data_IF_699221998541
#
_entry.id   IF_699221998541
#
_cell.length_a   1.000
_cell.length_b   1.000
_cell.length_c   1.000
_cell.angle_alpha   90.00
_cell.angle_beta   90.00
_cell.angle_gamma   90.00
#
_symmetry.space_group_name_H-M   'P 1'
#
loop_
_entity.id
_entity.type
_entity.pdbx_description
1 polymer ?
#
# COMPACT_ATOMS: atom_id res chain seq x y z
N UNK A 1 12.57 -12.62 16.98
CA UNK A 1 11.05 -13.43 16.79
C UNK A 1 10.20 -12.70 17.88
N UNK A 2 9.20 -12.38 17.90
CA UNK A 2 8.54 -11.97 18.76
C UNK A 2 7.54 -13.32 19.49
N UNK A 3 7.54 -12.82 20.70
CA UNK A 3 7.41 -13.90 21.53
C UNK A 3 6.31 -13.78 22.57
N UNK A 4 5.77 -14.48 23.40
CA UNK A 4 4.42 -13.87 24.11
C UNK A 4 4.84 -12.93 24.86
N UNK A 5 5.99 -12.63 25.81
CA UNK A 5 6.51 -11.25 26.36
C UNK A 5 5.75 -10.13 25.40
N UNK A 6 6.32 -10.10 24.11
CA UNK A 6 6.17 -8.99 23.26
C UNK A 6 4.76 -8.85 22.98
N UNK A 7 4.03 -9.80 22.79
CA UNK A 7 2.93 -9.88 22.35
C UNK A 7 1.88 -9.26 23.29
N UNK A 8 2.06 -9.54 24.99
CA UNK A 8 1.46 -8.87 26.34
C UNK A 8 2.29 -7.45 26.18
N UNK A 9 3.15 -7.03 25.89
CA UNK A 9 3.62 -6.09 26.34
C UNK A 9 3.13 -5.18 25.00
N UNK A 10 2.79 -5.43 23.86
CA UNK A 10 2.30 -4.82 23.17
C UNK A 10 0.71 -4.20 23.17
N UNK A 11 -0.17 -5.35 23.81
CA UNK A 11 -1.06 -5.00 23.75
C UNK A 11 -1.58 -4.08 25.31
N UNK A 12 -0.67 -4.44 26.11
CA UNK A 12 -1.13 -3.88 27.45
C UNK A 12 -0.76 -1.99 27.20
N UNK A 13 0.36 -2.22 26.07
CA UNK A 13 0.49 -0.16 25.56
C UNK A 13 -0.68 0.16 24.83
N UNK A 14 -0.96 -0.67 23.64
CA UNK A 14 -2.50 -0.74 23.34
C UNK A 14 -3.88 -0.03 23.83
N UNK A 15 -3.43 -0.98 25.24
CA UNK A 15 -4.61 -0.69 26.27
C UNK A 15 -4.66 0.75 26.95
N UNK A 16 -3.00 1.31 26.95
CA UNK A 16 -3.24 2.78 27.70
C UNK A 16 -3.54 3.86 26.90
N UNK A 17 -4.18 5.16 27.42
CA UNK A 17 -4.60 6.01 27.11
C UNK A 17 -4.04 6.53 25.63
N UNK A 18 -2.86 6.41 25.53
CA UNK A 18 -2.18 7.04 24.11
C UNK A 18 -2.16 6.53 22.88
N UNK A 19 -1.66 4.77 23.26
CA UNK A 19 -1.68 3.67 22.62
C UNK A 19 -3.01 3.86 21.75
N UNK A 20 -4.03 3.51 22.71
CA UNK A 20 -5.39 3.57 22.14
C UNK A 20 -5.90 4.68 21.16
N UNK A 21 -5.25 6.24 21.60
CA UNK A 21 -5.34 7.52 20.24
C UNK A 21 -4.44 7.03 19.33
N UNK A 22 -3.19 6.63 19.54
CA UNK A 22 -2.53 5.92 18.02
C UNK A 22 -2.96 5.51 17.09
N UNK A 23 -3.45 4.07 17.95
CA UNK A 23 -4.43 3.22 17.02
C UNK A 23 -5.63 4.21 16.51
N UNK A 24 -6.17 5.16 17.34
CA UNK A 24 -7.59 5.13 16.27
C UNK A 24 -6.87 6.11 15.43
N UNK A 25 -5.83 6.84 15.51
CA UNK A 25 -5.46 7.75 14.40
C UNK A 25 -4.70 7.28 13.17
N UNK A 26 -4.62 6.12 13.61
CA UNK A 26 -3.75 5.28 12.53
C UNK A 26 -5.14 4.43 11.50
N UNK A 27 -5.67 3.85 12.56
CA UNK A 27 -7.51 3.31 11.81
C UNK A 27 -7.65 4.64 11.10
N UNK A 28 -7.63 5.76 11.49
CA UNK A 28 -8.28 6.87 10.56
C UNK A 28 -7.78 6.98 9.22
N UNK A 29 -6.39 6.95 9.22
CA UNK A 29 -5.64 6.73 8.33
C UNK A 29 -5.93 5.64 7.36
N UNK A 30 -5.53 4.89 7.55
CA UNK A 30 -5.90 3.40 6.69
C UNK A 30 -7.51 3.29 6.50
N UNK A 31 -8.03 3.52 6.76
CA UNK A 31 -9.74 3.85 6.33
C UNK A 31 -9.85 5.12 5.34
N UNK A 32 -9.01 6.51 5.50
CA UNK A 32 -8.85 7.51 4.24
C UNK A 32 -8.10 6.81 3.04
N UNK A 33 -7.15 6.10 3.25
CA UNK A 33 -6.16 5.48 2.26
C UNK A 33 -7.48 4.11 1.20
N UNK A 34 -8.08 3.08 2.34
CA UNK A 34 -8.59 2.42 1.44
C UNK A 34 -10.41 2.81 1.32
N UNK A 35 -10.53 3.89 1.47
CA UNK A 35 -11.70 4.34 1.25
C UNK A 35 -12.20 4.42 -0.56
N UNK A 36 -11.56 4.38 -1.39
CA UNK A 36 -12.05 4.13 -2.84
C UNK A 36 -11.32 2.31 -3.14
N UNK A 37 -11.32 1.38 -2.34
CA UNK A 37 -11.59 -0.12 -2.38
C UNK A 37 -12.63 -0.48 -2.32
N UNK A 38 -13.37 -1.37 -3.35
CA UNK A 38 -14.25 -2.82 -3.11
C UNK A 38 -13.77 -3.29 -2.04
N UNK A 39 -14.75 -3.51 -1.60
CA UNK A 39 -14.41 -4.40 -0.27
C UNK A 39 -15.06 -5.74 -0.12
N UNK A 40 -16.50 -4.90 0.36
CA UNK A 40 -17.66 -6.45 0.03
C UNK A 40 -17.06 -7.58 -0.97
N UNK A 41 -16.73 -8.71 -0.82
CA UNK A 41 -16.47 -10.20 -1.95
C UNK A 41 -15.15 -9.41 -2.81
N UNK A 42 -14.23 -9.10 -1.77
CA UNK A 42 -13.41 -8.89 -2.05
C UNK A 42 -12.06 -9.60 -0.79
N UNK A 43 -11.21 -9.77 -1.41
CA UNK A 43 -9.99 -10.72 -0.13
C UNK A 43 -9.17 -9.82 0.12
N UNK A 44 -8.62 -9.67 1.37
CA UNK A 44 -7.16 -9.03 1.66
C UNK A 44 -6.46 -9.89 2.90
N UNK A 45 -5.22 -9.81 2.42
CA UNK A 45 -4.02 -10.72 3.19
C UNK A 45 -2.95 -9.63 3.90
N UNK A 46 -3.88 -9.17 5.11
CA UNK A 46 -2.31 -8.87 6.15
C UNK A 46 -0.77 -9.70 6.54
N UNK A 47 0.13 -9.37 5.81
CA UNK A 47 1.05 -10.05 6.29
C UNK A 47 2.28 -9.37 7.56
N UNK A 48 2.65 -10.21 7.86
CA UNK A 48 2.57 -9.34 9.84
C UNK A 48 1.01 -9.30 10.26
N UNK A 49 0.23 -9.81 10.07
CA UNK A 49 -1.13 -9.73 10.99
C UNK A 49 -1.12 -9.40 12.54
N UNK A 50 0.49 -9.71 13.02
CA UNK A 50 0.59 -9.43 14.82
C UNK A 50 -0.86 -10.12 15.20
N UNK A 51 -1.12 -9.34 16.39
CA UNK A 51 -2.33 -10.02 17.34
C UNK A 51 -3.82 -9.53 16.81
N UNK A 52 -3.88 -9.19 15.23
CA UNK A 52 -4.81 -8.50 14.56
C UNK A 52 -5.57 -7.44 15.48
N UNK A 53 -5.18 -6.60 15.09
CA UNK A 53 -6.29 -5.62 15.43
C UNK A 53 -6.61 -4.92 14.38
N UNK A 54 -5.75 -4.97 13.36
CA UNK A 54 -5.58 -3.77 12.15
C UNK A 54 -6.93 -4.46 11.07
N UNK A 55 -6.55 -6.57 11.13
CA UNK A 55 -7.36 -7.11 10.83
C UNK A 55 -8.51 -7.06 10.87
N UNK A 56 -8.80 -6.73 12.46
CA UNK A 56 -10.03 -6.87 12.75
C UNK A 56 -10.89 -5.74 12.21
N UNK A 57 -10.64 -4.51 11.98
CA UNK A 57 -10.79 -3.33 11.14
C UNK A 57 -10.97 -3.57 9.71
N UNK A 58 -10.46 -3.72 9.13
CA UNK A 58 -10.45 -4.72 7.89
C UNK A 58 -12.09 -5.83 7.73
N UNK A 59 -11.92 -6.86 8.54
CA UNK A 59 -12.90 -7.47 8.43
C UNK A 59 -14.43 -6.77 8.89
N UNK A 60 -14.45 -5.26 9.41
CA UNK A 60 -15.54 -4.99 10.38
C UNK A 60 -16.01 -3.78 8.99
N UNK A 61 -14.73 -3.39 7.72
CA UNK A 61 -15.28 -2.80 7.14
C UNK A 61 -15.63 -3.44 5.45
N UNK A 62 -15.86 -5.02 5.56
CA UNK A 62 -16.23 -6.02 5.03
C UNK A 62 -15.51 -6.53 3.81
N UNK A 63 -13.99 -6.54 4.37
CA UNK A 63 -13.59 -7.78 3.54
C UNK A 63 -13.38 -9.26 4.06
N UNK A 64 -13.31 -10.00 3.00
CA UNK A 64 -12.90 -11.11 3.27
C UNK A 64 -11.48 -11.22 3.66
N UNK A 65 -10.84 -11.30 5.18
CA UNK A 65 -9.50 -11.23 5.70
C UNK A 65 -8.71 -12.60 5.46
N UNK A 66 -7.55 -12.33 5.72
CA UNK A 66 -6.92 -13.74 5.86
C UNK A 66 -5.34 -12.54 6.66
N UNK A 67 -4.82 -13.40 7.68
CA UNK A 67 -3.87 -13.35 8.56
C UNK A 67 -2.67 -13.81 8.17
N UNK A 68 -1.37 -13.38 8.11
CA UNK A 68 0.10 -14.22 7.78
C UNK A 68 0.98 -13.56 8.87
N UNK A 69 1.48 -14.42 9.57
CA UNK A 69 2.89 -14.00 10.68
C UNK A 69 3.73 -14.82 10.98
N UNK A 70 4.48 -14.75 10.91
CA UNK A 70 6.18 -15.40 11.30
C UNK A 70 6.06 -15.89 12.99
N UNK A 71 5.04 -15.38 14.04
CA UNK A 71 4.92 -15.69 15.18
C UNK A 71 4.11 -16.45 15.66
N UNK A 72 4.08 -17.68 16.24
CA UNK A 72 2.81 -18.50 16.49
C UNK A 72 2.28 -17.72 17.71
N UNK A 73 2.58 -16.82 18.77
CA UNK A 73 2.10 -16.43 19.51
C UNK A 73 1.60 -15.22 19.15
N UNK A 74 1.88 -14.55 18.38
CA UNK A 74 1.05 -13.30 17.47
C UNK A 74 -0.58 -14.28 17.10
N UNK A 75 -0.62 -15.10 16.02
CA UNK A 75 -1.73 -15.88 15.80
C UNK A 75 -2.41 -16.01 16.50
N UNK A 76 -1.76 -17.05 18.19
CA UNK A 76 -2.56 -17.12 18.81
C UNK A 76 -3.53 -16.22 19.24
N UNK A 77 -2.96 -14.87 19.80
CA UNK A 77 -3.75 -13.89 19.64
C UNK A 77 -4.67 -13.19 18.70
N UNK A 78 -4.19 -13.48 17.93
CA UNK A 78 -5.27 -13.19 16.61
C UNK A 78 -6.55 -13.91 16.28
N UNK A 79 -5.70 -14.94 16.13
CA UNK A 79 -7.31 -16.20 16.54
C UNK A 79 -8.18 -15.92 17.42
N UNK A 80 -7.63 -15.47 18.50
CA UNK A 80 -8.51 -15.08 19.91
C UNK A 80 -9.42 -13.92 19.82
N UNK A 81 -8.96 -13.41 19.15
CA UNK A 81 -9.76 -11.49 18.42
C UNK A 81 -10.56 -12.15 17.57
N UNK A 82 -10.18 -12.64 16.33
CA UNK A 82 -11.32 -12.66 15.30
C UNK A 82 -12.31 -14.18 15.28
N UNK A 83 -11.49 -14.97 15.90
CA UNK A 83 -12.04 -16.41 15.77
C UNK A 83 -12.42 -16.81 14.53
N UNK A 84 -13.46 -17.46 14.00
CA UNK A 84 -13.72 -17.83 12.51
C UNK A 84 -13.92 -16.77 11.72
N UNK A 85 -13.41 -15.36 11.95
CA UNK A 85 -13.93 -14.34 10.89
C UNK A 85 -12.55 -14.33 9.79
N UNK A 86 -11.53 -14.76 10.25
CA UNK A 86 -10.51 -14.62 9.24
C UNK A 86 -9.68 -16.08 9.17
N UNK A 87 -9.08 -16.46 8.31
CA UNK A 87 -8.05 -17.20 7.78
C UNK A 87 -6.80 -17.04 8.61
N UNK A 88 -5.89 -18.03 9.19
CA UNK A 88 -4.69 -17.39 9.36
C UNK A 88 -3.53 -18.48 9.45
N UNK A 89 -2.36 -18.14 9.18
CA UNK A 89 -1.41 -19.04 8.27
C UNK A 89 -0.06 -18.27 9.13
N UNK A 90 0.69 -19.63 9.31
CA UNK A 90 1.87 -19.12 9.86
C UNK A 90 2.87 -19.58 8.56
N UNK A 91 3.76 -18.23 8.23
CA UNK A 91 4.79 -17.96 7.41
C UNK A 91 5.65 -16.96 7.56
N UNK A 92 6.71 -16.27 6.92
CA UNK A 92 7.51 -15.55 6.61
C UNK A 92 7.07 -14.61 5.41
N UNK A 93 7.23 -12.99 5.85
CA UNK A 93 6.46 -11.98 4.62
C UNK A 93 7.86 -12.07 3.32
N UNK A 94 8.42 -12.71 3.29
CA UNK A 94 9.49 -12.75 2.09
C UNK A 94 9.28 -14.34 1.34
N UNK A 95 8.43 -15.15 1.92
CA UNK A 95 8.14 -16.34 1.17
C UNK A 95 6.83 -16.43 1.32
N UNK A 96 5.54 -15.98 0.31
CA UNK A 96 4.23 -16.16 1.27
C UNK A 96 3.51 -17.18 0.45
N UNK A 97 3.32 -18.45 1.30
CA UNK A 97 2.51 -19.57 0.68
C UNK A 97 1.16 -19.79 -0.41
N UNK A 98 1.45 -18.23 -1.01
CA UNK A 98 0.54 -18.27 -1.64
C UNK A 98 0.77 -17.70 -3.44
N UNK A 99 -0.27 -17.75 -4.55
CA UNK A 99 -0.29 -17.74 -5.47
C UNK A 99 -0.14 -16.40 -5.98
N UNK A 100 0.36 -16.50 -7.30
CA UNK A 100 0.11 -14.93 -7.96
C UNK A 100 -1.30 -14.57 -7.85
N UNK A 101 -1.50 -13.49 -7.28
CA UNK A 101 -2.55 -12.60 -7.78
C UNK A 101 -3.93 -13.23 -6.81
N UNK A 102 -3.36 -14.07 -6.08
CA UNK A 102 -4.07 -14.62 -5.09
C UNK A 102 -4.99 -13.92 -4.02
N UNK A 103 -4.96 -12.50 -3.74
CA UNK A 103 -5.89 -11.57 -3.18
C UNK A 103 -5.61 -10.18 -3.47
N UNK A 104 -7.05 -9.79 -3.65
CA UNK A 104 -7.78 -8.32 -4.61
C UNK A 104 -6.40 -7.57 -4.03
N UNK A 105 -6.50 -7.69 -2.23
CA UNK A 105 -5.54 -6.65 -1.36
C UNK A 105 -4.41 -7.03 -0.43
N UNK A 106 -3.07 -6.48 -0.73
CA UNK A 106 -2.83 -6.97 0.77
C UNK A 106 -2.50 -5.85 1.93
N UNK A 107 -2.09 -5.81 2.71
CA UNK A 107 -1.64 -5.19 3.84
C UNK A 107 0.14 -5.30 4.49
N UNK A 108 0.76 -4.47 4.92
CA UNK A 108 1.61 -4.61 5.29
C UNK A 108 1.91 -3.77 6.48
N UNK A 109 1.46 -3.60 7.77
CA UNK A 109 0.97 -2.93 8.62
C UNK A 109 2.32 -3.42 9.64
N UNK A 110 3.36 -2.22 10.17
CA UNK A 110 3.85 -2.47 10.96
C UNK A 110 5.05 -3.50 10.92
N UNK A 111 5.17 -4.05 9.61
CA UNK A 111 6.18 -5.33 9.54
C UNK A 111 7.57 -4.64 8.82
N UNK A 112 7.88 -3.93 8.24
CA UNK A 112 8.96 -3.51 7.51
C UNK A 112 10.03 -3.62 8.44
N UNK A 113 9.48 -2.93 9.66
CA UNK A 113 10.65 -2.55 10.55
C UNK A 113 11.45 -3.46 11.44
N UNK A 114 10.97 -4.75 11.22
CA UNK A 114 11.13 -6.32 12.08
C UNK A 114 11.80 -6.92 11.00
N UNK A 115 11.54 -7.04 9.65
CA UNK A 115 12.21 -8.05 8.46
C UNK A 115 13.71 -7.24 8.22
N UNK A 116 14.54 -8.36 7.71
CA UNK A 116 15.93 -8.18 7.34
C UNK A 116 15.76 -7.56 6.14
N UNK A 117 14.99 -8.29 5.12
CA UNK A 117 14.86 -7.33 3.59
C UNK A 117 13.40 -7.24 3.22
N UNK A 118 12.92 -6.20 3.43
CA UNK A 118 11.94 -4.97 3.38
C UNK A 118 11.77 -5.02 1.51
N UNK A 119 12.47 -5.07 1.27
CA UNK A 119 12.62 -5.64 -0.94
C UNK A 119 11.54 -6.65 -1.27
N UNK A 120 12.36 -7.62 -0.66
CA UNK A 120 12.09 -8.98 -0.84
C UNK A 120 10.11 -9.09 -0.34
N UNK A 121 10.09 -8.63 0.69
CA UNK A 121 8.86 -8.57 1.57
C UNK A 121 7.73 -7.89 0.82
N UNK A 122 7.90 -6.78 0.20
CA UNK A 122 6.97 -5.53 -0.74
C UNK A 122 7.17 -6.61 -1.98
N UNK A 123 8.03 -7.43 -2.35
CA UNK A 123 8.00 -7.96 -3.85
C UNK A 123 7.48 -9.05 -3.58
N UNK A 124 6.85 -10.06 -2.88
CA UNK A 124 5.85 -11.08 -2.54
C UNK A 124 4.64 -10.28 -2.20
N UNK A 125 4.37 -9.29 -1.67
CA UNK A 125 3.29 -8.63 -1.70
C UNK A 125 2.16 -8.07 -2.63
N UNK A 126 3.33 -7.40 -3.20
CA UNK A 126 2.71 -7.67 -4.68
C UNK A 126 2.90 -8.16 -5.80
N UNK A 127 3.47 -9.26 -5.45
CA UNK A 127 2.82 -10.89 -6.28
C UNK A 127 1.61 -11.60 -6.38
N UNK A 128 1.78 -11.07 -4.47
CA UNK A 128 -0.01 -11.86 -4.58
C UNK A 128 -0.93 -11.10 -4.57
N UNK A 129 -0.78 -9.70 -4.70
CA UNK A 129 -1.53 -8.86 -4.94
C UNK A 129 -2.28 -8.55 -6.60
N UNK A 130 -3.83 -8.99 -6.37
CA UNK A 130 -4.11 -8.52 -7.72
C UNK A 130 -3.99 -7.10 -8.27
N UNK A 131 -4.89 -6.23 -6.86
CA UNK A 131 -4.95 -4.77 -7.08
C UNK A 131 -4.21 -3.79 -6.70
N UNK A 132 -4.23 -4.06 -5.03
CA UNK A 132 -3.54 -2.90 -4.44
C UNK A 132 -2.53 -3.61 -3.21
N UNK A 133 -1.81 -2.73 -2.99
CA UNK A 133 -0.68 -2.98 -1.49
C UNK A 133 -0.79 -1.69 -0.50
N UNK A 134 -1.20 -1.88 0.52
CA UNK A 134 -1.08 -1.08 1.49
C UNK A 134 -0.14 -1.29 2.85
N UNK A 135 0.74 -0.19 2.78
CA UNK A 135 1.53 -0.02 3.71
C UNK A 135 1.97 0.88 4.51
N UNK A 136 1.99 0.52 5.75
CA UNK A 136 2.52 1.33 6.79
C UNK A 136 3.35 1.15 7.52
N UNK A 137 4.12 2.40 7.69
CA UNK A 137 5.90 2.54 8.53
C UNK A 137 5.03 3.56 9.58
N UNK A 138 6.31 2.49 10.74
CA UNK A 138 6.75 3.34 11.50
C UNK A 138 7.90 4.94 11.23
N UNK A 139 7.40 6.61 11.17
CA UNK A 139 8.53 7.04 10.70
C UNK A 139 9.41 7.41 11.12
N UNK A 140 10.43 7.89 10.53
CA UNK A 140 12.09 8.54 11.17
C UNK A 140 12.06 9.63 11.29
N UNK A 141 11.28 10.71 10.19
CA UNK A 141 11.27 12.20 9.79
C UNK A 141 10.53 12.72 11.51
N UNK A 142 9.50 11.53 12.45
CA UNK A 142 8.59 12.42 13.06
C UNK A 142 9.64 12.69 14.91
N UNK A 143 8.43 13.66 14.94
CA UNK A 143 9.11 14.06 16.52
C UNK A 143 8.95 12.19 17.61
N UNK A 144 8.42 11.40 16.62
CA UNK A 144 8.05 10.29 17.96
C UNK A 144 9.31 9.50 17.85
N UNK A 145 10.26 9.54 16.39
CA UNK A 145 11.30 8.75 16.50
C UNK A 145 12.06 9.55 17.40
N UNK A 146 12.12 10.57 17.58
CA UNK A 146 13.43 10.82 18.21
C UNK A 146 13.17 10.92 20.23
N UNK A 147 12.05 10.39 20.33
CA UNK A 147 11.34 10.07 22.12
C UNK A 147 12.04 8.56 21.95
N UNK A 148 10.94 7.66 21.32
CA UNK A 148 11.21 6.32 20.74
C UNK A 148 12.06 5.30 20.23
N UNK A 149 12.51 6.29 19.01
CA UNK A 149 13.06 5.16 17.91
C UNK A 149 14.33 5.44 17.81
N UNK A 150 15.43 6.34 18.51
CA UNK A 150 16.48 6.27 18.60
C UNK A 150 17.31 5.42 19.63
N UNK A 151 18.03 4.38 18.88
CA UNK A 151 18.95 3.44 19.30
C UNK A 151 19.84 4.21 20.62
N UNK A 152 19.72 3.17 22.03
CA UNK A 152 20.09 3.50 23.19
C UNK A 152 20.88 2.09 23.67
N UNK A 153 21.97 1.88 23.76
CA UNK A 153 22.56 1.28 24.18
C UNK A 153 21.60 0.37 25.51
N UNK A 154 21.66 -1.22 25.89
CA UNK A 154 21.25 -1.30 26.79
C UNK A 154 19.60 -1.62 26.60
N UNK A 155 18.88 -0.97 25.78
CA UNK A 155 17.63 -1.00 25.86
C UNK A 155 17.01 -2.28 24.90
N UNK A 156 15.97 -2.65 25.86
CA UNK A 156 15.00 -3.74 25.40
C UNK A 156 13.70 -3.42 24.46
N UNK A 157 13.71 -2.29 24.38
CA UNK A 157 12.71 -1.72 23.54
C UNK A 157 12.68 -1.98 22.24
N UNK A 158 11.50 -2.73 21.86
CA UNK A 158 11.74 -3.26 20.23
C UNK A 158 11.04 -1.88 19.36
N UNK A 159 11.10 -1.03 19.71
CA UNK A 159 11.02 0.13 18.99
C UNK A 159 12.13 1.23 18.51
N UNK A 160 13.08 0.98 19.72
CA UNK A 160 14.52 1.06 19.39
C UNK A 160 15.40 0.35 18.84
N UNK A 161 14.86 -0.97 18.48
CA UNK A 161 15.56 -1.88 17.17
C UNK A 161 14.89 -2.11 16.00
N UNK A 162 13.75 -1.33 15.95
CA UNK A 162 13.33 -1.24 14.86
C UNK A 162 13.90 -0.68 13.86
N UNK A 163 13.61 -0.82 12.52
CA UNK A 163 14.24 -0.15 11.40
C UNK A 163 13.36 0.56 10.48
N UNK A 164 13.36 2.30 11.86
CA UNK A 164 12.41 3.25 10.82
C UNK A 164 12.57 3.38 9.81
N UNK A 165 11.43 4.18 9.34
CA UNK A 165 11.71 4.26 7.13
C UNK A 165 11.12 5.44 7.13
N UNK A 166 11.63 5.80 6.34
CA UNK A 166 11.84 7.78 5.59
C UNK A 166 10.42 7.45 4.38
N UNK A 167 9.97 8.35 4.08
CA UNK A 167 8.74 8.42 2.92
C UNK A 167 9.59 8.29 1.80
N UNK A 168 10.53 8.91 1.53
CA UNK A 168 11.67 8.83 0.02
C UNK A 168 12.28 7.55 0.19
N UNK A 169 12.64 6.82 0.88
CA UNK A 169 12.53 5.41 1.22
C UNK A 169 11.64 4.35 0.88
N UNK A 170 10.50 4.51 1.50
CA UNK A 170 9.26 3.35 1.31
C UNK A 170 8.92 3.94 -0.16
N UNK A 171 9.08 5.19 -1.00
CA UNK A 171 8.83 5.13 -2.12
C UNK A 171 9.69 5.22 -3.41
N UNK A 172 10.56 4.55 -3.03
CA UNK A 172 12.20 4.14 -3.76
C UNK A 172 11.78 2.57 -3.94
N UNK A 173 11.79 1.66 -2.55
CA UNK A 173 11.19 0.32 -2.73
C UNK A 173 10.12 0.03 -3.10
N UNK A 174 8.91 0.88 -3.11
CA UNK A 174 7.49 0.79 -3.50
C UNK A 174 8.02 0.56 -5.23
N UNK A 175 8.55 1.88 -5.85
CA UNK A 175 9.01 1.79 -6.89
C UNK A 175 9.72 0.80 -7.47
N UNK A 176 10.48 0.13 -6.78
CA UNK A 176 11.46 -1.37 -7.33
C UNK A 176 10.93 -2.62 -7.35
N UNK A 177 9.39 -2.42 -6.33
CA UNK A 177 8.82 -3.83 -6.51
C UNK A 177 7.48 -3.48 -7.44
N UNK A 178 7.25 -2.43 -8.00
CA UNK A 178 5.92 -1.86 -8.31
C UNK A 178 6.32 -0.88 -9.34
N UNK A 179 7.02 -1.46 -10.60
CA UNK A 179 7.43 -0.68 -11.98
C UNK A 179 6.04 0.14 -12.63
N UNK A 180 5.74 1.57 -12.20
CA UNK A 180 4.78 2.44 -12.69
C UNK A 180 3.38 2.38 -11.94
N UNK A 181 3.88 2.00 -10.55
CA UNK A 181 1.97 1.67 -9.97
C UNK A 181 1.75 3.38 -9.32
N UNK A 182 0.17 3.50 -9.43
CA UNK A 182 0.10 5.08 -8.80
C UNK A 182 0.24 4.88 -7.25
N UNK A 183 0.58 5.75 -6.81
CA UNK A 183 0.91 5.73 -5.01
C UNK A 183 0.54 7.08 -4.37
N UNK A 184 -0.50 6.33 -3.12
CA UNK A 184 -1.14 7.73 -2.53
C UNK A 184 -0.31 7.48 -1.44
N UNK A 185 -0.32 8.29 -0.41
CA UNK A 185 0.30 8.68 0.93
C UNK A 185 -0.33 9.91 1.40
N UNK A 186 -0.04 9.69 3.20
CA UNK A 186 -0.48 9.94 3.99
C UNK A 186 0.79 10.32 5.18
N UNK A 187 0.40 11.18 6.45
CA UNK A 187 0.88 10.48 7.75
C UNK A 187 -0.25 11.16 8.67
N UNK A 188 0.12 10.41 9.67
CA UNK A 188 -0.87 11.13 10.97
C UNK A 188 0.09 11.03 12.18
N UNK A 189 -0.69 11.58 13.52
CA UNK A 189 0.04 11.64 15.01
C UNK A 189 1.56 12.94 14.75
N UNK A 190 1.23 13.88 14.16
CA UNK A 190 2.34 15.08 13.64
C UNK A 190 3.25 15.55 15.18
N UNK A 191 2.08 15.31 16.35
CA UNK A 191 3.03 15.98 17.27
C UNK A 191 3.65 14.83 18.60
N UNK A 192 4.44 15.33 19.37
CA UNK A 192 4.69 14.51 19.94
C UNK A 192 4.21 13.93 20.94
N UNK A 193 4.51 11.82 21.23
CA UNK A 193 3.61 11.29 21.73
C UNK A 193 3.33 11.31 23.40
N UNK A 194 3.82 12.11 23.99
CA UNK A 194 3.58 13.27 25.55
C UNK A 194 1.67 13.97 25.34
N UNK A 195 1.57 14.14 23.92
CA UNK A 195 0.01 14.99 23.38
C UNK A 195 -1.09 14.08 22.68
N UNK A 196 -0.64 12.63 23.20
CA UNK A 196 -1.42 11.49 22.64
C UNK A 196 -2.60 11.41 23.35
N UNK A 197 -3.56 12.30 23.70
CA UNK A 197 -4.53 12.05 24.57
C UNK A 197 -5.77 13.42 24.31
N UNK A 198 -6.83 12.48 24.70
CA UNK A 198 -8.22 13.31 24.47
C UNK A 198 -8.30 14.77 25.07
N UNK A 199 -9.25 15.33 24.77
CA UNK A 199 -10.11 16.14 24.92
C UNK A 199 -8.98 17.85 25.40
N UNK A 200 -7.76 17.50 24.43
CA UNK A 200 -6.78 19.24 24.93
C UNK A 200 -6.59 20.08 23.63
N UNK A 201 -6.25 20.88 23.73
CA UNK A 201 -5.68 21.40 22.76
C UNK A 201 -4.73 21.01 21.02
N UNK A 202 -4.28 20.38 22.09
CA UNK A 202 -3.17 19.62 20.79
C UNK A 202 -4.11 18.48 20.47
N UNK A 203 -5.19 18.01 20.57
CA UNK A 203 -5.80 16.97 19.59
C UNK A 203 -6.22 17.89 18.42
N UNK A 204 -6.01 18.75 18.02
CA UNK A 204 -5.83 20.00 16.62
C UNK A 204 -4.35 19.31 16.07
N UNK A 205 -3.07 19.32 16.84
CA UNK A 205 -2.35 18.94 16.14
C UNK A 205 -2.05 17.90 15.41
N UNK A 206 -2.83 16.67 16.06
CA UNK A 206 -2.99 15.54 15.80
C UNK A 206 -4.35 14.60 15.34
N UNK A 207 -5.07 15.46 15.21
CA UNK A 207 -6.43 15.15 14.74
C UNK A 207 -6.13 15.17 12.58
N UNK A 208 -5.80 15.60 11.97
CA UNK A 208 -5.04 16.36 10.78
C UNK A 208 -4.53 15.12 10.04
N UNK A 209 -5.49 14.21 9.20
CA UNK A 209 -4.36 13.51 7.95
C UNK A 209 -3.97 14.54 6.73
N UNK A 210 -2.59 14.32 6.98
CA UNK A 210 -1.78 15.19 6.28
C UNK A 210 -0.94 15.00 4.97
N UNK A 211 -0.38 15.60 3.95
CA UNK A 211 0.03 15.55 3.43
C UNK A 211 1.90 16.24 3.69
N UNK A 212 1.57 15.99 5.18
CA UNK A 212 3.05 16.38 5.87
C UNK A 212 3.51 15.09 5.95
N UNK A 213 5.25 15.22 5.51
CA UNK A 213 5.82 14.20 5.98
C UNK A 213 6.66 13.58 7.19
N UNK A 214 6.28 14.48 8.48
CA UNK A 214 6.67 14.35 9.78
C UNK A 214 5.79 13.85 10.41
N UNK A 215 4.90 13.03 9.96
CA UNK A 215 3.67 12.23 11.04
C UNK A 215 4.31 11.15 11.24
N UNK A 216 3.77 10.67 12.37
CA UNK A 216 4.81 9.84 13.08
C UNK A 216 4.34 8.30 12.74
N UNK A 217 2.96 8.17 11.73
CA UNK A 217 2.95 7.04 11.19
C UNK A 217 2.58 7.09 9.56
N UNK A 218 3.65 6.26 9.12
CA UNK A 218 3.33 7.11 7.47
C UNK A 218 2.38 5.62 6.93
N UNK A 219 1.47 5.72 6.21
CA UNK A 219 1.06 5.15 5.06
C UNK A 219 0.88 5.14 3.47
N UNK A 220 0.78 4.42 3.02
CA UNK A 220 1.17 3.89 1.39
C UNK A 220 0.17 3.72 0.44
N UNK A 221 -1.12 3.59 -0.02
CA UNK A 221 -1.47 2.89 -1.12
C UNK A 221 -1.06 2.80 -2.21
N UNK A 222 -0.65 1.88 -2.91
CA UNK A 222 0.05 1.62 -4.00
C UNK A 222 -1.29 0.71 -5.06
N UNK A 223 -1.62 1.39 -5.85
CA UNK A 223 -2.93 0.86 -6.82
C UNK A 223 -1.99 0.08 -8.24
N UNK A 224 -1.68 -1.12 -8.29
CA UNK A 224 -0.47 -2.15 -9.24
C UNK A 224 -1.89 -1.47 -10.60
N UNK A 225 -2.37 -1.55 -10.66
CA UNK A 225 -3.07 -0.82 -11.77
C UNK A 225 -3.77 -2.05 -12.71
N UNK A 226 -3.21 -3.46 -12.81
CA UNK A 226 -3.46 -4.49 -13.56
C UNK A 226 -5.20 -4.84 -13.21
N UNK A 227 -6.11 -4.02 -12.85
CA UNK A 227 -7.10 -4.53 -12.71
C UNK A 227 -8.52 -3.58 -12.93
N UNK A 228 -7.54 -2.24 -13.93
CA UNK A 228 -8.48 -1.48 -14.35
C UNK A 228 -9.01 -1.91 -15.99
N UNK A 229 -10.19 -2.39 -15.95
CA UNK A 229 -10.82 -2.67 -17.44
C UNK A 229 -10.27 -1.62 -18.24
N UNK A 230 -9.71 -1.82 -18.87
CA UNK A 230 -8.80 -0.87 -20.45
C UNK A 230 -10.18 -0.42 -20.92
N UNK A 231 -10.98 0.69 -20.92
CA UNK A 231 -12.28 0.73 -21.82
C UNK A 231 -11.25 1.41 -23.15
N UNK A 232 -11.08 0.42 -24.30
CA UNK A 232 -10.94 0.89 -25.67
C UNK A 232 -11.57 2.55 -25.64
N UNK A 233 -10.39 3.05 -25.62
CA UNK A 233 -10.68 4.38 -26.64
C UNK A 233 -11.23 4.22 -28.29
N UNK A 234 -12.20 4.32 -28.20
CA UNK A 234 -13.27 4.42 -29.62
C UNK A 234 -12.15 5.46 -30.19
N UNK A 235 -11.00 5.60 -31.14
CA UNK A 235 -10.17 6.31 -32.12
C UNK A 235 -11.68 7.07 -33.12
N UNK A 236 -11.93 7.41 -32.42
CA UNK A 236 -12.97 8.46 -34.30
C UNK A 236 -11.80 8.83 -34.84
N UNK A 237 -11.70 8.26 -36.13
CA UNK A 237 -10.65 8.17 -37.04
C UNK A 237 -11.68 9.38 -37.59
N UNK A 238 -10.98 11.04 -37.97
CA UNK A 238 -12.05 11.27 -38.75
C UNK A 238 -11.59 10.98 -40.40
N UNK A 239 -12.93 10.86 -40.88
CA UNK A 239 -12.73 10.51 -42.24
C UNK A 239 -12.33 11.49 -42.87
N UNK A 240 -10.89 11.40 -43.18
CA UNK A 240 -10.49 12.20 -44.65
C UNK A 240 -11.44 12.55 -45.73
N UNK A 241 -12.07 13.19 -45.87
CA UNK A 241 -12.74 13.68 -47.09
C UNK A 241 -11.70 13.25 -48.53
N UNK A 242 -12.11 12.35 -49.10
CA UNK A 242 -12.00 11.68 -50.53
C UNK A 242 -10.76 13.10 -51.33
N UNK A 243 -9.83 12.97 -51.68
CA UNK A 243 -8.86 13.85 -52.21
C UNK A 243 -9.78 13.68 -53.41
N UNK A 244 -10.13 14.57 -54.29
CA UNK A 244 -10.30 14.83 -55.31
C UNK A 244 -9.27 14.26 -56.86
N UNK A 245 -8.96 13.54 -56.81
CA UNK A 245 -7.69 13.05 -57.67
C UNK A 245 -8.77 13.75 -59.27
N UNK A 246 -7.84 15.16 -59.85
CA UNK A 246 -8.12 15.94 -60.84
C UNK A 246 -7.17 14.54 -62.05
N UNK A 247 -8.71 14.49 -63.17
CA UNK A 247 -8.06 13.97 -64.18
C UNK A 247 -7.07 14.00 -65.42
N UNK A 248 -6.18 13.93 -65.53
CA UNK A 248 -4.94 14.32 -66.81
C UNK A 248 -5.63 14.88 -67.48
N UNK A 249 -5.57 15.74 -67.92
CA UNK A 249 -5.70 16.54 -69.55
C UNK A 249 -4.97 15.54 -70.89
N UNK A 250 -5.36 15.19 -71.65
CA UNK A 250 -4.92 14.47 -73.13
C UNK A 250 -4.69 15.87 -73.82
N UNK A 251 -3.65 15.97 -73.95
CA UNK A 251 -3.58 16.65 -75.24
C UNK A 251 -3.10 15.52 -76.92
N UNK A 252 -3.67 16.09 -77.40
CA UNK A 252 -3.74 15.18 -78.31
C UNK A 252 -2.49 15.24 -79.58
N UNK A 253 -1.47 14.51 -79.90
CA UNK A 253 -0.75 14.33 -81.03
C UNK A 253 -1.74 14.27 -82.26
N UNK A 254 -1.74 15.15 -83.44
CA UNK A 254 -2.30 14.98 -84.15
C UNK A 254 -1.03 14.30 -85.72
N UNK A 255 -1.25 13.07 -86.14
CA UNK A 255 -0.77 12.05 -86.87
C UNK A 255 -1.22 12.79 -88.42
N UNK A 256 -0.09 13.28 -88.70
CA UNK A 256 0.80 13.63 -90.41
C UNK A 256 1.73 13.38 -91.09
N UNK A 257 1.82 12.61 -91.73
CA UNK A 257 3.20 12.87 -92.44
C UNK A 257 3.47 11.18 -93.39
N UNK A 258 3.28 10.84 -94.57
CA UNK A 258 3.02 9.70 -95.63
C UNK A 258 4.51 10.02 -95.73
N UNK A 259 5.15 8.46 -96.21
CA UNK A 259 5.87 8.00 -97.18
C UNK A 259 7.01 8.60 -97.55
N UNK A 260 8.48 7.96 -97.88
CA UNK A 260 9.06 7.41 -98.81
C UNK A 260 10.38 6.89 -98.92
N UNK A 261 9.72 5.53 -99.71
CA UNK A 261 11.21 4.88 -100.78
C UNK A 261 12.82 5.15 -100.76
N UNK A 262 13.55 3.95 -100.06
CA UNK A 262 14.13 3.52 -101.43
C UNK A 262 15.16 2.08 -100.55
#
# INVERSE_FOLDING_TARGET
MWNAEDVKSFLDWADTPAGAFALRHERRLLQHLVSGWPRRGHSLLDVGCGPGIFLEYFWESGFDVTGLDASPDMLAAARSRLGPRADFHLGVGDHLPFEDNAFDYVTLLNVLEFVDDAAAVLAEAFRVAARGVLVAVLNRWSPYYLSHGVPMPGSSSRLRQARWRSLPEMLRLVRQGCGGCAVTWRTVLHAPSCTWREGTLFNLCNRGIALNPFGAYLALRVDTGRGLPVTPLLLTTRKTAPMRVCPPTVVGRTGHGRDLSS
#
